data_IF_186939209946
#
_entry.id   IF_186939209946
#
_cell.length_a   1.000
_cell.length_b   1.000
_cell.length_c   1.000
_cell.angle_alpha   90.00
_cell.angle_beta   90.00
_cell.angle_gamma   90.00
#
_symmetry.space_group_name_H-M   'P 1'
#
loop_
_entity.id
_entity.type
_entity.pdbx_description
1 polymer ?
#
# COMPACT_ATOMS: atom_id res chain seq x y z
N UNK A 1 -5.11 21.90 25.82
CA UNK A 1 -5.22 20.61 24.78
C UNK A 1 -5.28 19.63 25.57
N UNK A 2 -6.35 18.62 25.31
CA UNK A 2 -6.63 17.29 26.06
C UNK A 2 -6.00 16.01 25.07
N UNK A 3 -4.86 15.34 25.75
CA UNK A 3 -4.64 14.04 24.58
C UNK A 3 -5.18 12.74 24.98
N UNK A 4 -5.96 12.87 23.73
CA UNK A 4 -6.01 11.62 23.43
C UNK A 4 -5.13 10.40 23.03
N UNK A 5 -5.51 9.39 23.68
CA UNK A 5 -4.32 8.04 22.99
C UNK A 5 -5.06 7.26 21.48
N UNK A 6 -4.55 7.62 20.48
CA UNK A 6 -5.01 7.43 19.25
C UNK A 6 -5.09 5.89 18.90
N UNK A 7 -6.37 5.85 18.16
CA UNK A 7 -6.05 4.26 17.48
C UNK A 7 -5.18 3.70 16.86
N UNK A 8 -4.31 2.82 16.25
CA UNK A 8 -3.67 2.01 15.48
C UNK A 8 -3.88 3.07 14.20
N UNK A 9 -5.37 2.72 13.45
CA UNK A 9 -5.90 3.09 12.24
C UNK A 9 -5.67 4.78 12.14
N UNK A 10 -6.38 5.72 13.57
CA UNK A 10 -6.18 7.30 13.64
C UNK A 10 -4.90 7.67 13.47
N UNK A 11 -3.52 6.80 14.33
CA UNK A 11 -2.37 7.72 14.34
C UNK A 11 -1.85 7.17 12.63
N UNK A 12 -2.06 6.37 11.62
CA UNK A 12 -1.40 6.08 10.49
C UNK A 12 -2.35 7.14 9.79
N UNK A 13 -3.73 7.74 9.82
CA UNK A 13 -4.62 8.92 8.88
C UNK A 13 -3.78 9.78 9.48
N UNK A 14 -3.67 10.17 10.80
CA UNK A 14 -2.87 11.62 11.35
C UNK A 14 -1.22 11.79 10.49
N UNK A 15 -0.50 11.19 10.70
CA UNK A 15 1.08 11.13 9.93
C UNK A 15 0.38 11.63 8.29
N UNK A 16 -0.26 10.64 7.71
CA UNK A 16 -0.44 11.32 6.44
C UNK A 16 -1.29 12.25 6.36
N UNK A 17 -2.47 12.59 6.98
CA UNK A 17 -2.91 14.07 6.92
C UNK A 17 -2.44 15.41 7.38
N UNK A 18 -1.19 14.75 8.40
CA UNK A 18 -0.14 16.25 8.83
C UNK A 18 0.44 16.85 7.30
N UNK A 19 0.67 16.28 6.40
CA UNK A 19 1.08 17.20 5.04
C UNK A 19 0.58 18.00 4.88
N UNK A 20 -0.79 18.08 5.17
CA UNK A 20 -2.31 18.83 4.61
C UNK A 20 -2.26 20.22 5.40
N UNK A 21 -2.36 21.44 4.96
CA UNK A 21 -3.42 22.12 5.86
C UNK A 21 -4.34 21.97 5.49
N UNK A 22 -5.75 21.49 6.69
CA UNK A 22 -7.02 21.18 6.61
C UNK A 22 -7.63 21.70 8.05
N UNK A 23 -8.72 21.96 8.12
CA UNK A 23 -9.57 21.90 9.29
C UNK A 23 -10.78 20.61 9.18
N UNK A 24 -10.87 19.89 10.44
CA UNK A 24 -12.09 18.63 10.87
C UNK A 24 -13.18 19.49 10.82
N UNK A 25 -14.38 19.56 9.83
CA UNK A 25 -15.58 19.73 10.46
C UNK A 25 -16.59 18.75 10.76
N UNK A 26 -17.61 18.88 11.37
CA UNK A 26 -18.41 17.17 11.05
C UNK A 26 -19.17 18.15 10.26
N UNK A 27 -20.00 17.01 9.96
CA UNK A 27 -21.35 17.59 8.26
C UNK A 27 -22.66 16.37 8.35
N UNK A 28 -23.33 17.19 9.59
CA UNK A 28 -24.74 15.78 9.43
C UNK A 28 -24.82 15.42 7.77
N UNK A 29 -25.67 13.98 8.28
CA UNK A 29 -25.71 13.37 6.42
C UNK A 29 -26.29 13.87 5.45
N UNK A 30 -27.62 14.73 5.72
CA UNK A 30 -28.12 15.35 4.72
C UNK A 30 -26.81 16.75 4.19
N UNK A 31 -25.92 16.89 4.69
CA UNK A 31 -24.91 17.60 3.84
C UNK A 31 -23.62 16.71 3.28
N UNK A 32 -23.83 15.66 3.92
CA UNK A 32 -22.67 14.86 3.37
C UNK A 32 -23.04 13.90 1.57
N UNK A 33 -23.91 14.57 1.83
CA UNK A 33 -25.10 13.57 0.09
C UNK A 33 -23.94 13.01 -1.17
N UNK A 34 -23.07 14.25 -1.31
CA UNK A 34 -21.59 14.05 -2.25
C UNK A 34 -20.55 13.11 -1.84
N UNK A 35 -19.68 13.22 -0.86
CA UNK A 35 -19.24 12.30 -0.10
C UNK A 35 -19.32 10.82 -0.03
N UNK A 36 -21.10 10.73 0.12
CA UNK A 36 -21.63 9.65 0.28
C UNK A 36 -22.47 9.04 -1.11
N UNK A 37 -22.29 9.39 -2.12
CA UNK A 37 -22.39 9.05 -3.32
C UNK A 37 -21.24 8.85 -3.95
N UNK A 38 -20.17 9.12 -3.83
CA UNK A 38 -18.60 8.52 -4.67
C UNK A 38 -18.37 7.19 -4.03
N UNK A 39 -19.05 6.66 -3.34
CA UNK A 39 -18.48 5.17 -3.02
C UNK A 39 -19.02 4.31 -4.40
N UNK A 40 -20.28 4.77 -5.34
CA UNK A 40 -20.93 4.24 -6.42
C UNK A 40 -20.04 4.43 -7.78
N UNK A 41 -19.35 5.12 -7.59
CA UNK A 41 -18.75 5.52 -8.67
C UNK A 41 -17.50 4.48 -8.95
N UNK A 42 -18.40 3.70 -10.75
CA UNK A 42 -17.10 2.39 -10.79
C UNK A 42 -15.74 2.61 -11.31
N UNK A 43 -16.10 3.90 -11.55
CA UNK A 43 -14.39 4.83 -11.79
C UNK A 43 -13.71 4.94 -10.90
N UNK A 44 -13.54 4.80 -9.40
CA UNK A 44 -12.58 5.06 -8.57
C UNK A 44 -12.23 3.64 -8.25
N UNK A 45 -13.30 3.06 -7.55
CA UNK A 45 -12.81 1.52 -7.03
C UNK A 45 -12.62 0.17 -8.21
N UNK A 46 -11.87 0.09 -7.80
CA UNK A 46 -11.65 -1.38 -9.04
C UNK A 46 -12.66 -2.74 -8.42
N UNK A 47 -13.05 -3.47 -9.43
CA UNK A 47 -13.79 -4.39 -9.44
C UNK A 47 -13.24 -5.67 -8.98
N UNK A 48 -14.14 -6.86 -8.78
CA UNK A 48 -13.11 -8.02 -7.56
C UNK A 48 -12.40 -8.59 -9.12
N UNK A 49 -11.39 -8.46 -8.66
CA UNK A 49 -9.97 -9.10 -8.97
C UNK A 49 -8.95 -8.08 -10.10
N UNK A 50 -9.57 -6.84 -9.66
CA UNK A 50 -8.47 -5.77 -10.11
C UNK A 50 -7.64 -5.10 -9.41
N UNK A 51 -6.65 -4.85 -9.51
CA UNK A 51 -5.62 -4.30 -8.35
C UNK A 51 -5.96 -2.76 -7.93
N UNK A 52 -5.96 -2.36 -6.94
CA UNK A 52 -6.12 -0.68 -6.69
C UNK A 52 -5.33 0.42 -7.32
N UNK A 53 -4.69 -0.12 -7.36
CA UNK A 53 -3.65 0.72 -8.23
C UNK A 53 -3.00 0.90 -9.40
N UNK A 54 -3.65 -0.16 -10.15
CA UNK A 54 -3.94 -0.07 -11.83
C UNK A 54 -5.28 1.16 -12.11
N UNK A 55 -6.04 0.92 -11.03
CA UNK A 55 -6.93 2.28 -11.49
C UNK A 55 -6.94 3.72 -10.49
N UNK A 56 -5.67 3.73 -10.02
CA UNK A 56 -5.63 4.89 -8.85
C UNK A 56 -4.37 4.85 -8.73
N UNK A 57 -2.91 4.84 -9.49
CA UNK A 57 -1.88 5.01 -9.20
C UNK A 57 -1.12 5.98 -8.15
N UNK A 58 -2.03 7.10 -7.90
CA UNK A 58 -1.99 8.24 -6.72
C UNK A 58 -2.01 7.39 -5.50
N UNK A 59 -3.05 6.38 -5.61
CA UNK A 59 -2.76 5.90 -4.32
C UNK A 59 -1.84 4.74 -3.95
N UNK A 60 -0.95 4.86 -4.27
CA UNK A 60 0.27 4.30 -3.63
C UNK A 60 1.25 4.95 -3.20
N UNK A 61 1.14 5.06 -1.90
CA UNK A 61 2.23 5.56 -1.25
C UNK A 61 3.04 4.91 -0.27
N UNK A 62 4.36 5.01 -0.45
CA UNK A 62 5.48 4.59 -0.07
C UNK A 62 5.62 4.97 1.65
N UNK A 63 4.72 4.28 2.46
CA UNK A 63 5.13 5.42 4.11
C UNK A 63 6.37 4.75 4.66
N UNK A 64 7.86 4.27 4.42
CA UNK A 64 9.03 4.33 4.42
C UNK A 64 9.57 4.79 3.18
N UNK A 65 10.27 5.96 3.46
CA UNK A 65 10.51 6.45 2.28
C UNK A 65 11.93 6.26 2.30
N UNK A 66 12.82 5.70 1.23
CA UNK A 66 14.14 4.85 0.97
C UNK A 66 15.78 5.53 1.81
N UNK A 67 15.14 6.93 1.58
CA UNK A 67 15.92 7.83 2.21
C UNK A 67 16.08 7.85 3.82
N UNK A 68 15.05 7.38 4.62
CA UNK A 68 14.70 7.24 5.93
C UNK A 68 15.38 6.20 6.38
N UNK A 69 15.60 4.79 5.67
CA UNK A 69 16.04 3.40 6.06
C UNK A 69 17.35 3.76 6.13
N UNK A 70 17.83 3.59 7.05
CA UNK A 70 19.21 3.42 7.35
C UNK A 70 19.36 2.27 7.03
N UNK A 71 20.02 1.74 6.04
CA UNK A 71 20.33 0.08 5.86
C UNK A 71 20.71 -0.72 7.06
N UNK A 72 19.76 -1.52 7.92
CA UNK A 72 20.77 -2.42 8.72
C UNK A 72 21.75 -3.19 7.86
N UNK A 73 23.18 -3.30 9.00
CA UNK A 73 24.06 -3.59 8.52
C UNK A 73 23.76 -5.37 8.26
N UNK A 74 22.73 -5.63 8.69
CA UNK A 74 22.45 -7.41 9.12
C UNK A 74 21.42 -8.14 8.31
N UNK A 75 20.76 -7.49 7.36
CA UNK A 75 19.86 -7.81 6.11
C UNK A 75 19.96 -7.42 4.86
N UNK A 76 21.52 -7.68 4.40
CA UNK A 76 21.94 -8.41 2.88
C UNK A 76 21.95 -9.05 2.57
N UNK A 77 20.82 -9.64 2.57
CA UNK A 77 20.62 -11.28 1.85
C UNK A 77 21.04 -11.15 0.31
N UNK A 78 22.16 -10.96 0.01
CA UNK A 78 22.19 -11.09 -1.49
C UNK A 78 21.73 -12.21 -2.10
N UNK A 79 20.43 -11.50 -2.56
CA UNK A 79 19.63 -12.11 -3.23
C UNK A 79 20.68 -12.63 -4.94
N UNK A 80 21.20 -13.58 -4.88
CA UNK A 80 22.31 -14.12 -6.22
C UNK A 80 20.99 -14.42 -7.42
N UNK A 81 21.13 -13.72 -8.40
CA UNK A 81 19.82 -14.48 -9.18
C UNK A 81 19.32 -15.21 -9.40
N UNK A 82 18.15 -15.40 -8.79
CA UNK A 82 17.58 -17.07 -8.37
C UNK A 82 17.46 -17.52 -9.70
N UNK A 83 17.61 -17.08 -10.83
CA UNK A 83 17.70 -17.58 -12.17
C UNK A 83 18.49 -18.85 -12.83
N UNK A 84 19.56 -18.67 -12.24
CA UNK A 84 20.34 -19.81 -12.47
C UNK A 84 20.06 -20.81 -11.53
N UNK A 85 19.63 -20.98 -10.46
CA UNK A 85 19.08 -22.31 -9.61
C UNK A 85 17.55 -22.89 -10.25
N UNK A 86 16.58 -21.63 -10.23
CA UNK A 86 15.13 -22.65 -11.00
C UNK A 86 16.07 -22.90 -12.44
N UNK A 87 16.74 -22.25 -13.59
CA UNK A 87 16.49 -23.23 -14.77
C UNK A 87 17.42 -24.25 -14.48
N UNK A 88 18.18 -24.71 -13.55
CA UNK A 88 19.27 -25.73 -12.89
C UNK A 88 18.11 -26.69 -12.86
N UNK A 89 17.20 -26.55 -12.01
CA UNK A 89 16.11 -27.32 -11.37
C UNK A 89 15.01 -27.57 -12.44
N UNK A 90 15.12 -27.29 -13.55
CA UNK A 90 14.06 -27.06 -14.82
C UNK A 90 14.73 -28.30 -15.71
N UNK A 91 15.85 -28.00 -15.59
CA UNK A 91 16.86 -28.79 -16.50
C UNK A 91 16.89 -29.99 -15.96
N UNK A 92 16.99 -30.20 -14.43
CA UNK A 92 16.89 -31.67 -13.74
C UNK A 92 16.06 -32.30 -14.36
N UNK A 93 14.78 -31.37 -13.81
CA UNK A 93 13.30 -32.53 -13.94
C UNK A 93 13.14 -32.96 -15.29
N UNK A 94 13.60 -32.08 -16.31
CA UNK A 94 13.59 -32.87 -18.08
C UNK A 94 14.39 -33.52 -18.24
N UNK A 95 15.24 -33.83 -17.55
CA UNK A 95 16.74 -35.08 -18.25
C UNK A 95 16.10 -36.09 -17.38
N UNK A 96 15.25 -36.47 -16.82
CA UNK A 96 14.43 -38.05 -16.47
C UNK A 96 14.01 -38.57 -17.97
N UNK A 97 14.41 -39.53 -18.81
CA UNK A 97 13.78 -40.29 -19.47
C UNK A 97 14.05 -41.72 -18.65
N UNK A 98 13.24 -42.80 -18.76
CA UNK A 98 12.99 -44.13 -17.94
C UNK A 98 14.31 -44.69 -18.90
#
# INVERSE_FOLDING_TARGET
MTSKVLTRRQARWAEFLSEFHFLITYRPGRLATLPDALPHWDNVYTQRGENFISKNPMNFQQIIKQDEVQPSKYFAVKVESSSNLIDSIQKKLWQDPQ
#
